data_IF_728096328234
#
_entry.id   IF_728096328234
#
_cell.length_a   1.000
_cell.length_b   1.000
_cell.length_c   1.000
_cell.angle_alpha   90.00
_cell.angle_beta   90.00
_cell.angle_gamma   90.00
#
_symmetry.space_group_name_H-M   'P 1'
#
loop_
_entity.id
_entity.type
_entity.pdbx_description
1 polymer ?
#
# COMPACT_ATOMS: atom_id res chain seq x y z
N UNK A 1 23.40 5.31 7.09
CA UNK A 1 22.30 4.86 7.40
C UNK A 1 20.98 5.91 7.86
N UNK A 2 20.09 5.82 7.05
CA UNK A 2 18.91 6.86 7.80
C UNK A 2 18.13 6.64 9.09
N UNK A 3 18.05 6.98 9.78
CA UNK A 3 17.93 7.00 11.37
C UNK A 3 15.95 7.55 11.11
N UNK A 4 15.56 6.03 11.72
CA UNK A 4 13.81 6.35 11.18
C UNK A 4 13.04 5.93 12.41
N UNK A 5 12.54 5.83 13.64
CA UNK A 5 12.55 5.51 13.99
C UNK A 5 10.57 4.85 14.13
N UNK A 6 10.93 3.88 13.03
CA UNK A 6 9.33 3.36 12.85
C UNK A 6 8.70 2.14 14.02
N UNK A 7 6.93 2.42 13.86
CA UNK A 7 6.69 1.85 15.08
C UNK A 7 6.22 0.06 14.18
N UNK A 8 7.13 -0.49 13.59
CA UNK A 8 7.44 -1.47 12.64
C UNK A 8 7.75 -2.84 13.56
N UNK A 9 6.90 -3.80 13.66
CA UNK A 9 7.77 -5.07 14.71
C UNK A 9 8.71 -5.30 13.83
N UNK A 10 10.05 -5.82 15.13
CA UNK A 10 11.40 -6.48 14.04
C UNK A 10 11.03 -7.52 14.08
N UNK A 11 11.50 -8.44 12.32
CA UNK A 11 11.43 -9.29 12.11
C UNK A 11 12.16 -10.46 12.74
N UNK A 12 11.39 -11.47 12.67
CA UNK A 12 11.81 -12.38 13.34
C UNK A 12 12.19 -13.76 12.37
N UNK A 13 13.29 -13.80 11.66
CA UNK A 13 13.76 -15.15 10.52
C UNK A 13 12.95 -16.60 11.23
N UNK A 14 13.52 -17.17 12.03
CA UNK A 14 13.28 -18.12 13.10
C UNK A 14 11.38 -18.08 13.00
N UNK A 15 11.21 -17.40 13.59
CA UNK A 15 9.65 -17.01 14.31
C UNK A 15 9.09 -17.32 12.96
N UNK A 16 9.14 -16.63 11.42
CA UNK A 16 8.44 -17.16 10.45
C UNK A 16 8.42 -18.06 10.01
N UNK A 17 9.60 -18.73 10.45
CA UNK A 17 10.22 -19.83 9.28
C UNK A 17 9.18 -21.43 10.33
N UNK A 18 8.78 -20.57 11.50
CA UNK A 18 8.05 -21.75 12.22
C UNK A 18 6.47 -21.70 11.37
N UNK A 19 6.36 -21.04 10.51
CA UNK A 19 5.26 -21.70 9.63
C UNK A 19 5.58 -22.06 8.21
N UNK A 20 5.21 -23.42 7.68
CA UNK A 20 5.22 -22.97 5.90
C UNK A 20 4.03 -23.55 5.72
N UNK A 21 3.70 -23.39 4.20
CA UNK A 21 2.42 -23.42 3.61
C UNK A 21 2.48 -24.21 2.27
N UNK A 22 1.46 -24.99 1.70
CA UNK A 22 1.87 -25.50 0.29
C UNK A 22 1.35 -24.30 -0.25
N UNK A 23 1.49 -23.32 -1.29
CA UNK A 23 0.88 -22.91 -2.08
C UNK A 23 -0.35 -22.60 -2.86
N UNK A 24 -1.27 -22.26 -2.60
CA UNK A 24 -2.92 -22.15 -3.04
C UNK A 24 -2.26 -21.48 -4.21
N UNK A 25 -3.25 -21.80 -5.43
CA UNK A 25 -3.18 -21.44 -7.27
C UNK A 25 -2.04 -21.13 -7.20
N UNK A 26 -0.53 -21.32 -7.52
CA UNK A 26 0.66 -21.24 -7.90
C UNK A 26 0.83 -20.71 -9.10
N UNK A 27 -0.17 -20.87 -9.97
CA UNK A 27 -0.64 -20.29 -11.33
C UNK A 27 -0.83 -19.21 -11.34
N UNK A 28 -2.01 -18.55 -10.31
CA UNK A 28 -2.60 -17.50 -10.66
C UNK A 28 -1.83 -15.97 -10.68
N UNK A 29 -1.79 -15.19 -11.86
CA UNK A 29 -0.86 -14.25 -11.64
C UNK A 29 -0.97 -13.11 -10.54
N UNK A 30 -0.11 -12.16 -9.90
CA UNK A 30 -0.25 -11.35 -8.69
C UNK A 30 0.44 -10.09 -9.06
N UNK A 31 -0.25 -9.32 -8.89
CA UNK A 31 0.34 -7.92 -9.01
C UNK A 31 0.71 -7.57 -7.55
N UNK A 32 1.38 -7.28 -6.75
CA UNK A 32 1.60 -6.96 -5.12
C UNK A 32 1.65 -5.13 -5.66
N UNK A 33 0.24 -5.13 -5.12
CA UNK A 33 -0.02 -3.54 -5.30
C UNK A 33 0.46 -2.43 -4.41
N UNK A 34 1.33 -3.07 -3.60
CA UNK A 34 2.04 -2.37 -2.88
C UNK A 34 3.18 -3.08 -1.68
N UNK A 35 4.40 -2.01 -1.94
CA UNK A 35 5.50 -2.61 -0.73
C UNK A 35 6.35 -1.56 -1.08
N UNK A 36 7.78 -1.52 0.17
CA UNK A 36 8.75 -0.85 0.24
C UNK A 36 9.95 -1.20 -0.07
N UNK A 37 10.86 -0.47 0.14
CA UNK A 37 12.29 -0.91 -0.54
C UNK A 37 12.99 0.28 0.75
N UNK A 38 13.96 -0.28 1.26
CA UNK A 38 14.97 0.82 2.29
C UNK A 38 16.21 -0.27 2.66
N UNK A 39 17.04 1.12 3.19
CA UNK A 39 17.80 1.35 4.23
C UNK A 39 18.11 1.65 4.91
N UNK A 40 17.41 1.04 6.49
CA UNK A 40 17.09 2.09 7.88
C UNK A 40 17.73 1.24 8.79
N UNK A 41 18.12 2.02 9.94
CA UNK A 41 18.50 1.21 11.30
C UNK A 41 17.88 0.52 11.95
N UNK A 42 16.20 0.19 11.70
CA UNK A 42 15.63 -1.09 12.01
C UNK A 42 15.28 -1.78 10.93
N UNK A 43 16.14 -1.80 10.13
CA UNK A 43 16.49 -3.51 9.04
C UNK A 43 16.56 -2.80 7.44
N UNK A 44 17.66 -3.46 6.70
CA UNK A 44 17.30 -3.49 4.96
C UNK A 44 16.36 -4.45 4.37
N UNK A 45 15.86 -3.72 3.51
CA UNK A 45 15.15 -4.72 2.85
C UNK A 45 15.12 -3.49 1.55
N UNK A 46 16.12 -4.60 0.51
CA UNK A 46 16.37 -4.05 -0.81
C UNK A 46 15.92 -5.08 -1.79
N UNK A 47 16.45 -4.89 -2.96
CA UNK A 47 16.66 -5.66 -4.08
C UNK A 47 16.96 -7.35 -3.64
N UNK A 48 17.51 -8.04 -2.70
CA UNK A 48 17.89 -8.85 -2.70
C UNK A 48 16.88 -9.38 -1.55
N UNK A 49 16.04 -8.70 -0.40
CA UNK A 49 15.75 -9.39 0.79
C UNK A 49 14.24 -9.76 -0.77
N UNK A 50 13.98 -8.61 -1.00
CA UNK A 50 12.38 -8.81 -1.80
C UNK A 50 12.32 -9.90 -3.10
N UNK A 51 13.67 -9.88 -3.19
CA UNK A 51 13.39 -10.84 -3.98
C UNK A 51 13.45 -12.41 -3.32
N UNK A 52 13.72 -12.84 -2.25
CA UNK A 52 13.84 -13.81 -1.55
C UNK A 52 12.27 -14.24 -0.95
N UNK A 53 11.53 -13.31 -0.59
CA UNK A 53 9.92 -12.76 -0.51
C UNK A 53 9.35 -13.33 -1.86
N UNK A 54 9.91 -12.97 -2.77
CA UNK A 54 9.14 -12.95 -4.22
C UNK A 54 9.26 -14.50 -4.46
N UNK A 55 10.26 -14.94 -4.08
CA UNK A 55 10.60 -16.68 -4.46
C UNK A 55 10.00 -17.49 -3.84
N UNK A 56 9.30 -17.06 -2.37
CA UNK A 56 8.25 -17.76 -1.92
C UNK A 56 7.22 -18.63 -2.60
N UNK A 57 7.02 -18.76 -3.93
CA UNK A 57 6.62 -20.05 -4.88
C UNK A 57 5.10 -19.36 -5.63
N UNK A 58 5.13 -18.12 -5.49
CA UNK A 58 3.53 -17.76 -5.49
C UNK A 58 4.08 -16.70 -7.06
N UNK A 59 3.50 -16.67 -7.78
CA UNK A 59 3.60 -16.22 -9.36
C UNK A 59 3.50 -14.61 -9.55
N UNK A 60 4.25 -13.49 -8.61
CA UNK A 60 3.92 -12.57 -8.63
C UNK A 60 5.00 -12.08 -10.03
N UNK A 61 4.00 -11.28 -10.83
CA UNK A 61 4.24 -10.94 -12.25
C UNK A 61 4.68 -9.13 -11.83
N UNK A 62 4.23 -8.65 -11.24
CA UNK A 62 4.37 -7.21 -11.29
C UNK A 62 4.14 -6.62 -10.05
N UNK A 63 5.09 -5.76 -9.39
CA UNK A 63 4.38 -4.72 -8.10
C UNK A 63 4.55 -3.21 -8.55
N UNK A 64 3.97 -3.15 -7.43
CA UNK A 64 4.23 -1.21 -7.11
C UNK A 64 4.71 -0.68 -5.86
N UNK A 65 5.94 -0.03 -6.18
CA UNK A 65 6.63 0.50 -4.87
C UNK A 65 5.93 1.55 -4.65
N UNK A 66 5.47 1.92 -3.37
CA UNK A 66 4.96 3.44 -2.63
C UNK A 66 6.01 3.64 -2.15
N UNK A 67 5.92 5.01 -1.52
CA UNK A 67 7.00 5.84 -1.03
C UNK A 67 6.68 5.40 0.19
N UNK A 68 7.96 5.52 0.89
CA UNK A 68 8.45 5.32 2.09
C UNK A 68 9.43 6.52 3.12
N UNK A 69 9.70 7.74 1.73
CA UNK A 69 11.01 8.20 2.04
C UNK A 69 12.41 7.89 2.28
N UNK A 70 12.58 6.83 1.18
CA UNK A 70 14.10 5.90 1.13
C UNK A 70 14.66 6.86 0.14
N UNK A 71 15.85 6.93 0.54
CA UNK A 71 17.53 7.31 -1.09
C UNK A 71 16.43 8.52 -1.09
N UNK A 72 16.21 9.89 -0.29
CA UNK A 72 16.05 11.32 -0.91
C UNK A 72 17.18 11.48 -0.92
N UNK A 73 17.59 12.55 -2.10
CA UNK A 73 18.30 13.34 -2.46
C UNK A 73 18.92 14.17 -1.57
N UNK A 74 20.55 13.97 -0.89
CA UNK A 74 20.67 14.80 0.33
C UNK A 74 21.11 16.00 0.26
N UNK A 75 21.12 16.63 -1.46
CA UNK A 75 21.52 18.24 -1.49
C UNK A 75 19.98 18.83 -2.62
N UNK A 76 20.49 20.19 -3.00
CA UNK A 76 19.24 20.63 -3.48
C UNK A 76 17.97 20.87 -2.75
N UNK A 77 17.31 21.75 -3.31
CA UNK A 77 15.55 22.04 -2.95
C UNK A 77 15.33 21.42 -2.16
N UNK A 78 14.34 21.66 -1.04
CA UNK A 78 14.09 20.75 -0.36
C UNK A 78 12.70 19.39 -1.03
N UNK A 79 11.87 20.40 -1.66
CA UNK A 79 10.93 19.98 -2.62
C UNK A 79 11.39 18.92 -3.45
N UNK A 80 12.12 19.65 -3.92
CA UNK A 80 13.22 18.17 -5.12
C UNK A 80 13.84 16.81 -4.46
N UNK A 81 14.08 17.01 -2.92
CA UNK A 81 14.48 15.62 -2.34
C UNK A 81 14.15 14.58 -2.68
N UNK A 82 12.67 14.04 -2.64
CA UNK A 82 12.22 13.18 -3.30
C UNK A 82 12.07 12.41 -4.34
N UNK A 83 12.90 13.41 -4.97
CA UNK A 83 13.07 13.20 -7.03
C UNK A 83 14.08 11.81 -6.77
N UNK A 84 14.97 12.01 -5.97
CA UNK A 84 16.04 10.51 -5.47
C UNK A 84 15.47 9.34 -4.91
N UNK A 85 14.36 9.51 -4.50
CA UNK A 85 12.97 7.79 -3.76
C UNK A 85 12.65 7.76 -5.21
N UNK A 86 12.26 8.25 -6.47
CA UNK A 86 12.22 7.58 -8.03
C UNK A 86 13.16 7.43 -8.14
N UNK A 87 14.44 7.77 -8.45
CA UNK A 87 15.37 7.65 -8.85
C UNK A 87 16.05 6.09 -8.12
N UNK A 88 15.77 5.71 -6.98
CA UNK A 88 15.84 4.78 -6.31
C UNK A 88 15.18 3.54 -6.78
N UNK A 89 13.69 3.68 -6.60
CA UNK A 89 12.61 2.70 -7.01
C UNK A 89 13.12 2.45 -8.81
N UNK A 90 13.58 3.04 -9.09
CA UNK A 90 13.80 2.90 -10.80
C UNK A 90 15.17 2.06 -10.95
N UNK A 91 16.11 2.59 -10.05
CA UNK A 91 17.64 1.76 -10.12
C UNK A 91 17.15 0.12 -9.91
N UNK A 92 16.10 -0.09 -8.75
CA UNK A 92 15.73 -1.58 -8.38
C UNK A 92 14.90 -1.94 -9.37
N UNK A 93 14.26 -1.30 -10.30
CA UNK A 93 13.75 -1.95 -11.90
C UNK A 93 14.55 -2.08 -12.63
N UNK A 94 15.14 -1.63 -12.66
CA UNK A 94 16.37 -2.38 -13.61
C UNK A 94 16.79 -3.98 -13.52
N UNK A 95 16.91 -3.84 -11.92
CA UNK A 95 17.91 -4.98 -11.53
C UNK A 95 16.59 -6.34 -11.53
N UNK A 96 15.58 -5.69 -11.50
CA UNK A 96 14.83 -6.93 -12.04
C UNK A 96 14.56 -6.94 -12.97
N UNK A 97 14.62 -5.87 -14.24
CA UNK A 97 13.98 -6.16 -15.40
C UNK A 97 15.40 -6.60 -15.98
N UNK A 98 16.67 -6.98 -15.71
CA UNK A 98 17.97 -7.51 -16.23
C UNK A 98 17.35 -9.15 -16.21
N UNK A 99 16.30 -9.75 -15.19
CA UNK A 99 16.29 -11.13 -15.05
C UNK A 99 17.19 -11.85 -14.55
N UNK A 100 18.39 -11.16 -13.48
CA UNK A 100 18.76 -11.99 -12.81
C UNK A 100 18.32 -11.84 -11.31
N UNK A 101 17.09 -11.11 -11.05
CA UNK A 101 16.64 -11.04 -9.40
C UNK A 101 14.97 -12.07 -9.79
N UNK A 102 15.11 -13.27 -10.76
CA UNK A 102 13.69 -13.60 -11.34
C UNK A 102 13.11 -13.21 -12.31
N UNK A 103 11.92 -13.18 -12.70
CA UNK A 103 10.69 -13.28 -13.80
C UNK A 103 9.93 -12.31 -13.45
N UNK A 104 9.61 -11.53 -12.08
CA UNK A 104 9.04 -10.48 -11.00
C UNK A 104 9.41 -9.25 -12.18
N UNK A 105 8.51 -8.33 -12.81
CA UNK A 105 8.81 -6.84 -12.74
C UNK A 105 8.77 -6.21 -11.57
N UNK A 106 9.46 -5.97 -10.90
CA UNK A 106 9.32 -5.27 -9.42
C UNK A 106 9.45 -3.86 -9.77
N UNK A 107 8.93 -3.19 -9.45
CA UNK A 107 8.52 -1.62 -8.80
C UNK A 107 7.90 -1.07 -10.54
N UNK A 108 7.36 -1.79 -11.22
CA UNK A 108 7.03 -1.76 -12.80
C UNK A 108 5.94 -0.62 -12.56
N UNK A 109 5.29 -0.25 -11.00
CA UNK A 109 4.44 1.08 -10.69
C UNK A 109 5.50 1.50 -9.57
N UNK A 110 5.46 3.43 -10.11
CA UNK A 110 6.45 3.72 -8.48
C UNK A 110 5.11 4.80 -8.28
N UNK A 111 4.60 4.99 -6.71
CA UNK A 111 3.69 6.26 -6.49
C UNK A 111 4.71 6.98 -5.20
N UNK A 112 5.20 8.12 -5.78
CA UNK A 112 6.25 8.36 -5.02
C UNK A 112 5.59 9.94 -4.14
N UNK A 113 6.39 10.54 -3.30
CA UNK A 113 5.98 11.90 -2.60
C UNK A 113 6.68 12.76 -3.01
N UNK A 114 5.55 13.50 -2.95
CA UNK A 114 5.42 15.22 -3.09
C UNK A 114 4.92 16.00 -2.48
N UNK A 115 5.18 16.96 -1.68
CA UNK A 115 4.37 17.94 -1.04
C UNK A 115 3.47 18.49 -1.67
N UNK A 116 2.35 18.16 -1.91
CA UNK A 116 1.01 18.84 -1.97
C UNK A 116 0.33 19.98 -1.57
N UNK A 117 0.88 20.24 -0.47
CA UNK A 117 1.01 21.50 0.21
C UNK A 117 1.15 22.38 -0.76
N UNK A 118 2.52 22.83 -1.79
CA UNK A 118 2.74 23.70 -2.48
C UNK A 118 1.49 23.85 -3.09
N UNK A 119 0.43 22.71 -3.37
CA UNK A 119 -0.72 23.36 -4.38
C UNK A 119 -0.22 22.67 -5.81
N UNK A 120 -0.77 24.49 -6.57
CA UNK A 120 -0.04 24.23 -7.89
C UNK A 120 1.05 24.20 -8.34
N UNK A 121 2.02 24.96 -7.07
CA UNK A 121 4.15 24.96 -7.63
C UNK A 121 4.50 23.48 -7.21
N UNK A 122 4.01 22.25 -6.66
CA UNK A 122 4.30 20.87 -6.64
C UNK A 122 4.41 20.66 -8.35
N UNK A 123 3.81 21.04 -9.25
CA UNK A 123 4.13 20.60 -11.10
C UNK A 123 5.31 20.63 -11.15
N UNK A 124 6.62 21.88 -10.73
CA UNK A 124 8.61 21.21 -11.37
C UNK A 124 8.50 19.75 -10.39
N UNK A 125 8.23 19.29 -9.75
CA UNK A 125 8.44 17.96 -8.52
C UNK A 125 8.02 17.25 -9.60
N UNK A 126 7.12 17.03 -9.56
CA UNK A 126 5.92 16.06 -10.59
C UNK A 126 6.86 15.92 -11.94
N UNK A 127 6.87 16.70 -12.60
CA UNK A 127 7.90 17.02 -13.50
C UNK A 127 9.41 16.19 -13.85
N UNK A 128 10.17 16.60 -12.63
CA UNK A 128 11.54 16.20 -12.49
C UNK A 128 10.84 14.81 -11.93
N UNK A 129 10.54 13.85 -11.33
CA UNK A 129 10.16 12.80 -11.21
C UNK A 129 9.87 12.13 -12.40
N UNK A 130 8.43 12.36 -13.16
CA UNK A 130 8.42 11.84 -14.90
C UNK A 130 9.63 11.65 -15.23
N UNK A 131 10.84 12.50 -15.58
CA UNK A 131 11.94 12.51 -16.17
C UNK A 131 12.88 10.99 -15.71
N UNK A 132 12.63 11.00 -14.23
CA UNK A 132 13.33 10.12 -13.98
C UNK A 132 12.87 8.66 -13.53
N UNK A 133 11.90 8.66 -13.94
CA UNK A 133 11.06 7.48 -13.78
C UNK A 133 11.28 6.62 -14.54
N UNK A 134 11.70 6.63 -15.58
CA UNK A 134 11.67 5.28 -16.94
C UNK A 134 10.00 5.42 -17.43
N UNK A 135 9.05 6.48 -17.15
CA UNK A 135 7.41 5.91 -17.42
C UNK A 135 6.96 5.51 -16.20
N UNK A 136 7.95 5.16 -15.09
CA UNK A 136 7.02 4.26 -14.04
C UNK A 136 6.11 4.52 -12.87
N UNK A 137 6.26 6.45 -12.78
CA UNK A 137 5.31 7.15 -11.75
C UNK A 137 3.69 7.23 -12.61
N UNK A 138 3.22 6.85 -11.35
CA UNK A 138 2.05 6.02 -11.64
C UNK A 138 0.99 7.04 -10.30
N UNK A 139 1.63 7.59 -9.75
CA UNK A 139 1.02 8.09 -8.12
C UNK A 139 1.72 8.72 -7.14
N UNK A 140 1.10 9.52 -6.58
CA UNK A 140 1.88 10.28 -5.38
C UNK A 140 1.45 9.96 -4.23
N UNK A 141 1.58 9.49 -2.74
CA UNK A 141 1.53 9.39 -1.69
C UNK A 141 1.82 10.54 -0.93
N UNK A 142 1.14 11.28 0.42
CA UNK A 142 1.76 12.32 1.62
C UNK A 142 1.40 11.15 2.34
N UNK A 143 2.32 11.81 3.77
CA UNK A 143 1.70 11.58 5.26
C UNK A 143 0.28 11.96 5.37
N UNK A 144 -0.61 10.86 5.92
CA UNK A 144 -1.88 11.87 5.92
C UNK A 144 -2.85 11.14 7.01
N UNK A 145 -2.25 10.03 7.70
CA UNK A 145 -2.50 9.27 8.53
C UNK A 145 -2.28 9.84 9.99
N UNK A 146 -3.39 10.47 11.06
CA UNK A 146 -3.05 11.36 12.17
C UNK A 146 -4.26 10.59 13.18
N UNK A 147 -3.52 10.69 14.47
CA UNK A 147 -4.58 10.37 15.23
C UNK A 147 -4.11 11.54 17.01
N UNK A 148 -5.24 11.86 17.52
CA UNK A 148 -5.41 12.31 18.60
C UNK A 148 -4.33 11.73 19.72
N UNK A 149 -4.98 10.27 20.02
CA UNK A 149 -4.39 9.59 20.92
C UNK A 149 -2.59 9.07 20.56
N UNK A 150 -1.84 9.87 21.36
CA UNK A 150 -0.34 9.64 20.84
C UNK A 150 0.09 7.59 20.87
N UNK A 151 -0.64 6.97 21.02
CA UNK A 151 -0.85 5.47 21.37
C UNK A 151 -1.24 5.05 19.90
N UNK A 152 -1.83 5.73 18.93
CA UNK A 152 -2.00 5.40 17.70
C UNK A 152 -1.00 6.35 16.42
N UNK A 153 0.16 4.96 16.10
CA UNK A 153 1.15 5.57 15.10
C UNK A 153 1.08 4.69 14.42
N UNK A 154 1.18 4.68 12.93
CA UNK A 154 1.47 3.71 11.73
C UNK A 154 2.24 4.09 10.83
N UNK A 155 3.27 5.75 11.77
CA UNK A 155 4.79 6.25 10.32
C UNK A 155 5.38 7.22 11.36
N UNK A 156 6.86 7.04 11.05
CA UNK A 156 7.87 7.72 12.01
C UNK A 156 7.19 9.12 11.65
N UNK A 157 6.71 9.92 10.69
CA UNK A 157 6.29 11.27 10.98
C UNK A 157 4.65 11.55 11.15
N UNK A 158 4.42 12.29 11.79
CA UNK A 158 2.39 12.68 11.78
C UNK A 158 2.61 13.71 11.38
N UNK A 159 1.52 13.55 10.69
CA UNK A 159 1.15 14.89 9.84
C UNK A 159 0.37 15.73 10.55
N UNK A 160 0.28 16.65 9.92
CA UNK A 160 -0.89 17.95 10.59
C UNK A 160 -2.48 17.24 10.71
N UNK A 161 -3.23 17.64 11.12
CA UNK A 161 -4.88 16.53 11.92
C UNK A 161 -5.59 16.88 10.39
N UNK A 162 -5.42 18.43 9.45
CA UNK A 162 -6.46 18.77 8.78
C UNK A 162 -5.57 18.78 7.70
N UNK A 163 -4.11 18.42 7.43
CA UNK A 163 -3.84 18.09 5.89
C UNK A 163 -4.17 18.20 4.51
N UNK A 164 -5.62 17.18 4.51
CA UNK A 164 -6.61 17.03 3.69
C UNK A 164 -7.55 17.87 3.50
N UNK A 165 -7.71 18.85 4.49
CA UNK A 165 -9.22 19.88 4.75
C UNK A 165 -8.40 21.29 4.11
N UNK A 166 -6.81 21.11 4.02
CA UNK A 166 -5.85 22.52 3.62
C UNK A 166 -6.21 22.74 2.12
N UNK A 167 -6.82 24.03 2.03
CA UNK A 167 -6.96 24.48 0.54
C UNK A 167 -6.00 23.87 -0.42
N UNK A 168 -5.00 23.99 -0.18
CA UNK A 168 -3.80 23.75 -0.56
C UNK A 168 -2.90 22.95 -1.26
N UNK A 169 -3.49 21.93 -0.16
CA UNK A 169 -3.86 20.34 -0.18
C UNK A 169 -4.53 19.99 -1.24
N UNK A 170 -5.43 20.58 -1.24
CA UNK A 170 -6.90 20.13 -2.47
C UNK A 170 -6.35 20.59 -3.88
N UNK A 171 -5.52 22.04 -3.79
CA UNK A 171 -5.24 22.10 -5.08
C UNK A 171 -4.21 21.32 -5.74
N UNK A 172 -3.14 20.87 -4.91
CA UNK A 172 -1.71 20.14 -4.68
C UNK A 172 -2.60 18.74 -5.52
N UNK A 173 -3.22 17.98 -5.10
CA UNK A 173 -4.18 17.08 -5.00
C UNK A 173 -4.65 17.02 -6.63
N UNK A 174 -5.18 17.97 -6.81
CA UNK A 174 -6.10 18.30 -8.10
C UNK A 174 -4.59 18.51 -9.12
N UNK A 175 -3.86 18.98 -9.10
CA UNK A 175 -2.60 18.86 -10.14
C UNK A 175 -2.11 17.52 -10.64
N UNK A 176 -2.52 16.52 -9.79
CA UNK A 176 -2.25 15.38 -10.30
C UNK A 176 -2.89 14.92 -11.23
N UNK A 177 -4.52 15.38 -11.93
CA UNK A 177 -5.19 15.16 -13.03
C UNK A 177 -4.13 15.63 -14.18
N UNK A 178 -3.57 16.40 -14.51
CA UNK A 178 -2.76 17.23 -15.30
C UNK A 178 -1.54 15.96 -15.97
N UNK A 179 -1.26 14.89 -15.21
CA UNK A 179 -0.19 14.04 -15.05
C UNK A 179 -0.87 12.30 -15.22
N UNK A 180 -1.92 12.64 -14.92
CA UNK A 180 -2.85 11.18 -14.79
C UNK A 180 -2.10 10.57 -13.69
N UNK A 181 -1.64 11.16 -12.75
CA UNK A 181 -1.41 10.45 -11.13
C UNK A 181 -2.27 9.98 -10.19
N UNK A 182 -2.58 8.95 -9.57
CA UNK A 182 -3.50 8.52 -8.52
C UNK A 182 -2.92 9.45 -7.48
N UNK A 183 -3.76 9.55 -6.55
CA UNK A 183 -3.16 9.56 -5.10
C UNK A 183 -3.61 8.49 -3.80
N UNK A 184 -2.31 8.04 -3.64
CA UNK A 184 -2.82 6.69 -2.87
C UNK A 184 -3.12 7.47 -1.47
N UNK A 185 -3.55 7.13 -0.64
CA UNK A 185 -4.09 7.65 0.58
C UNK A 185 -3.95 6.49 1.55
N UNK A 186 -2.83 6.21 2.25
CA UNK A 186 -2.79 6.26 4.26
C UNK A 186 -3.59 6.91 5.05
N UNK A 187 -4.52 6.34 5.79
CA UNK A 187 -5.01 7.90 6.66
C UNK A 187 -5.72 6.36 7.59
N UNK A 188 -6.79 7.16 8.68
CA UNK A 188 -7.37 5.75 9.37
C UNK A 188 -8.46 6.42 9.42
N UNK A 189 -9.70 5.01 9.83
CA UNK A 189 -11.08 5.13 9.58
C UNK A 189 -11.51 6.13 9.75
N UNK A 190 -11.00 7.27 11.63
CA UNK A 190 -11.50 8.26 12.11
C UNK A 190 -11.06 9.67 11.14
N UNK A 191 -10.07 9.68 9.77
CA UNK A 191 -10.41 10.30 8.84
C UNK A 191 -10.98 10.20 7.41
N UNK A 192 -11.67 9.40 7.66
CA UNK A 192 -12.27 8.75 6.27
C UNK A 192 -13.62 9.19 5.53
N UNK A 193 -13.96 10.18 6.62
CA UNK A 193 -15.31 11.50 6.22
C UNK A 193 -14.35 12.62 5.39
N UNK A 194 -12.83 12.81 6.09
CA UNK A 194 -12.13 14.18 5.39
C UNK A 194 -11.51 13.54 4.02
N UNK A 195 -11.28 12.17 3.79
CA UNK A 195 -10.83 11.88 2.52
C UNK A 195 -11.94 11.68 1.41
N UNK A 196 -13.49 11.42 1.96
CA UNK A 196 -14.41 11.78 0.98
C UNK A 196 -14.53 13.07 0.57
N UNK A 197 -14.39 14.09 1.24
CA UNK A 197 -14.57 15.63 0.64
C UNK A 197 -13.07 16.34 0.10
N UNK A 198 -12.29 15.45 0.38
CA UNK A 198 -11.08 15.54 -0.89
C UNK A 198 -11.17 14.98 -2.12
N UNK A 199 -11.34 13.49 -1.98
CA UNK A 199 -12.32 12.71 -3.46
C UNK A 199 -13.27 13.34 -4.35
N UNK A 200 -14.06 13.88 -3.45
CA UNK A 200 -15.00 14.64 -3.81
C UNK A 200 -14.54 16.00 -4.59
N UNK A 201 -13.72 16.70 -4.12
CA UNK A 201 -13.35 17.94 -4.76
C UNK A 201 -12.24 17.78 -5.35
N UNK A 202 -11.88 16.68 -6.06
CA UNK A 202 -10.81 16.04 -6.91
C UNK A 202 -11.51 14.93 -8.00
N UNK A 203 -12.81 15.20 -8.83
CA UNK A 203 -13.51 13.90 -8.88
C UNK A 203 -12.09 13.19 -10.24
N UNK A 204 -11.51 13.77 -10.81
CA UNK A 204 -10.77 13.75 -12.05
C UNK A 204 -9.44 12.76 -11.34
N UNK A 205 -9.32 12.77 -10.27
CA UNK A 205 -7.71 11.91 -9.74
C UNK A 205 -8.57 10.86 -9.17
N UNK A 206 -7.77 10.09 -9.43
CA UNK A 206 -8.50 8.25 -9.31
C UNK A 206 -7.76 8.37 -7.74
N UNK A 207 -8.39 8.26 -6.48
CA UNK A 207 -8.11 8.54 -4.69
C UNK A 207 -7.75 6.69 -4.12
N UNK A 208 -7.32 6.07 -4.09
CA UNK A 208 -6.32 4.70 -3.89
C UNK A 208 -6.46 5.21 -2.11
N UNK A 209 -7.50 4.17 -1.59
CA UNK A 209 -7.37 4.12 -0.23
C UNK A 209 -6.44 2.78 0.58
N UNK A 210 -5.68 3.10 1.07
CA UNK A 210 -4.84 2.09 1.28
C UNK A 210 -5.46 1.38 2.70
N UNK A 211 -4.66 -0.24 2.24
CA UNK A 211 -5.03 -0.95 3.73
C UNK A 211 -6.23 -1.09 4.35
N UNK A 212 -7.17 -1.52 3.75
CA UNK A 212 -8.65 -1.21 3.97
C UNK A 212 -9.27 -0.08 4.23
N UNK A 213 -8.28 1.24 4.51
CA UNK A 213 -8.86 1.77 5.09
C UNK A 213 -9.02 2.70 6.35
N UNK A 214 -7.76 1.57 7.15
CA UNK A 214 -7.22 1.94 8.67
C UNK A 214 -8.24 1.87 9.95
N UNK A 215 -8.88 0.31 9.54
CA UNK A 215 -10.17 0.56 10.83
C UNK A 215 -9.00 -0.14 11.93
N UNK A 216 -8.90 1.29 12.92
CA UNK A 216 -8.41 0.95 14.36
C UNK A 216 -8.71 -0.26 14.99
N UNK A 217 -7.91 -0.78 15.57
CA UNK A 217 -8.03 -1.45 16.85
C UNK A 217 -6.87 -1.64 18.05
N UNK A 218 -6.05 -0.27 18.40
CA UNK A 218 -5.43 0.22 19.65
C UNK A 218 -6.15 1.56 19.98
N UNK A 219 -4.84 2.00 21.24
CA UNK A 219 -5.50 3.45 21.89
C UNK A 219 -7.37 3.27 22.60
N UNK A 220 -7.90 4.38 22.25
CA UNK A 220 -9.40 4.69 22.32
C UNK A 220 -10.47 3.39 21.64
N UNK A 221 -9.55 2.47 20.73
CA UNK A 221 -10.49 1.65 20.03
C UNK A 221 -9.88 -0.02 20.57
N UNK A 222 -9.06 -0.09 21.26
CA UNK A 222 -8.28 -1.30 21.68
C UNK A 222 -10.01 -1.86 22.70
N UNK A 223 -10.18 -3.58 22.59
CA UNK A 223 -11.24 -4.03 22.90
C UNK A 223 -12.68 -3.74 22.44
N UNK A 224 -12.42 -2.79 21.47
CA UNK A 224 -13.82 -1.55 20.79
C UNK A 224 -14.27 -2.44 19.23
N UNK A 225 -13.08 -3.15 18.69
CA UNK A 225 -13.27 -3.58 17.39
C UNK A 225 -14.69 -3.46 16.75
N UNK A 226 -15.22 -3.81 17.34
CA UNK A 226 -17.07 -4.02 16.08
C UNK A 226 -17.44 -2.63 16.31
N UNK A 227 -17.16 -1.63 17.19
CA UNK A 227 -18.20 -0.44 17.15
C UNK A 227 -16.71 0.57 16.10
N UNK A 228 -15.62 -0.10 16.16
CA UNK A 228 -14.46 0.84 15.26
C UNK A 228 -14.92 0.42 13.86
N UNK A 229 -15.44 -1.23 13.86
CA UNK A 229 -15.45 -1.58 12.36
C UNK A 229 -17.27 -1.25 11.71
N UNK A 230 -18.34 -0.70 12.13
CA UNK A 230 -19.39 -0.37 12.14
C UNK A 230 -18.64 1.38 12.01
N UNK A 231 -18.14 2.28 12.62
CA UNK A 231 -17.96 3.66 11.91
C UNK A 231 -17.10 3.87 10.87
N UNK A 232 -16.21 2.48 10.83
CA UNK A 232 -15.33 2.45 9.33
C UNK A 232 -15.93 1.77 8.13
N UNK A 233 -16.73 1.05 8.60
CA UNK A 233 -17.98 0.53 7.27
C UNK A 233 -18.82 1.67 6.94
N UNK A 234 -19.50 2.63 7.58
CA UNK A 234 -20.01 3.81 7.12
C UNK A 234 -19.80 4.75 6.52
N UNK A 235 -18.03 5.26 6.91
CA UNK A 235 -17.48 6.10 6.09
C UNK A 235 -17.20 5.40 5.18
N UNK A 236 -16.90 4.18 4.66
CA UNK A 236 -16.60 3.71 3.57
C UNK A 236 -17.81 3.62 2.53
N UNK A 237 -18.68 3.46 2.85
CA UNK A 237 -20.28 3.68 2.24
C UNK A 237 -20.27 5.26 1.65
N UNK A 238 -19.95 6.44 2.06
CA UNK A 238 -19.22 7.28 1.13
C UNK A 238 -18.90 7.16 0.19
N UNK A 239 -17.27 7.11 1.10
CA UNK A 239 -16.17 6.71 -0.39
C UNK A 239 -16.27 5.86 -1.44
N UNK A 240 -17.62 5.10 -1.82
CA UNK A 240 -18.02 3.84 -1.81
C UNK A 240 -18.47 4.14 -3.50
N UNK A 241 -19.46 5.78 -2.78
CA UNK A 241 -20.41 6.68 -3.75
C UNK A 241 -19.79 6.90 -4.79
N UNK A 242 -18.52 7.30 -4.58
CA UNK A 242 -17.50 8.15 -5.68
C UNK A 242 -16.59 7.17 -6.70
N UNK A 243 -17.15 7.41 -7.83
CA UNK A 243 -16.15 6.14 -9.12
C UNK A 243 -15.64 6.59 -8.83
N UNK A 244 -14.18 7.65 -8.79
CA UNK A 244 -13.15 7.70 -8.63
C UNK A 244 -12.05 7.26 -7.46
N UNK A 245 -12.76 6.41 -6.74
CA UNK A 245 -12.32 5.68 -5.13
C UNK A 245 -11.68 4.17 -5.39
N UNK A 246 -10.86 4.26 -5.40
CA UNK A 246 -10.30 2.70 -5.16
C UNK A 246 -10.16 2.51 -3.88
N UNK A 247 -9.79 0.81 -3.72
CA UNK A 247 -9.21 0.16 -2.27
C UNK A 247 -8.07 -0.77 -2.61
N UNK A 248 -7.26 -0.62 -1.67
CA UNK A 248 -6.16 -1.53 -1.25
C UNK A 248 -6.55 -2.42 -0.43
N UNK A 249 -6.71 -4.10 -0.61
CA UNK A 249 -6.53 -4.71 0.42
C UNK A 249 -5.41 -5.43 1.23
N UNK A 250 -5.15 -5.20 2.25
CA UNK A 250 -3.56 -5.94 3.13
C UNK A 250 -3.33 -4.81 3.55
N UNK A 251 -2.07 -4.60 4.64
CA UNK A 251 -1.26 -3.55 5.28
C UNK A 251 -1.69 -3.79 6.61
N UNK A 252 -3.03 -5.35 6.50
CA UNK A 252 -3.20 -5.38 8.32
C UNK A 252 -2.40 -5.98 8.99
N UNK A 253 -0.92 -6.12 8.73
CA UNK A 253 0.08 -6.26 9.93
C UNK A 253 0.16 -5.32 10.90
N UNK A 254 -0.30 -4.19 10.36
CA UNK A 254 0.89 -2.95 10.97
C UNK A 254 -0.14 -2.98 12.51
N UNK A 255 0.59 -2.41 13.63
CA UNK A 255 0.17 -2.69 15.22
C UNK A 255 -1.26 -1.87 15.16
N UNK A 256 -1.04 -1.29 14.46
CA UNK A 256 -2.84 -0.20 14.56
C UNK A 256 -4.04 -0.98 14.92
N UNK A 257 -3.99 -1.97 13.78
CA UNK A 257 -4.92 -2.94 13.17
C UNK A 257 -5.35 -3.69 14.61
N UNK A 258 -4.25 -3.42 16.34
CA UNK A 258 -4.91 -4.54 16.83
C UNK A 258 -4.85 -5.75 17.13
N UNK A 259 -4.58 -6.56 15.83
CA UNK A 259 -4.18 -7.66 15.94
C UNK A 259 -2.74 -8.09 16.40
N UNK A 260 -2.58 -9.09 17.40
CA UNK A 260 -1.59 -9.62 18.23
C UNK A 260 -0.72 -10.97 17.36
N UNK A 261 -0.77 -11.11 16.31
CA UNK A 261 -0.05 -12.21 15.77
C UNK A 261 0.90 -12.95 16.03
N UNK A 262 1.59 -11.53 16.28
CA UNK A 262 3.61 -11.39 16.42
C UNK A 262 3.80 -12.08 18.32
N UNK A 263 2.20 -12.02 18.78
CA UNK A 263 2.69 -12.55 20.30
C UNK A 263 2.67 -13.94 20.10
N UNK A 264 2.64 -14.46 19.42
CA UNK A 264 1.96 -16.29 19.55
C UNK A 264 3.36 -16.87 19.31
N UNK A 265 3.41 -18.02 19.86
CA UNK A 265 4.60 -18.78 19.95
C UNK A 265 5.44 -19.27 18.36
N UNK A 266 4.16 -19.40 17.36
CA UNK A 266 4.53 -19.83 16.28
C UNK A 266 3.92 -18.78 15.71
N UNK A 267 4.31 -18.20 14.02
CA UNK A 267 3.76 -17.59 13.01
C UNK A 267 1.96 -17.75 12.36
N UNK A 268 1.61 -17.08 12.42
CA UNK A 268 0.15 -17.35 12.41
C UNK A 268 -0.19 -18.27 10.80
N UNK A 269 -1.01 -19.31 10.28
CA UNK A 269 -1.53 -19.88 9.34
C UNK A 269 -2.19 -18.73 8.44
N UNK A 270 -2.51 -18.85 7.11
CA UNK A 270 -3.39 -18.39 6.41
C UNK A 270 -4.18 -18.23 6.29
N UNK A 271 -4.86 -19.24 7.41
CA UNK A 271 -6.33 -19.47 7.57
C UNK A 271 -6.88 -18.63 8.45
N UNK A 272 -5.76 -18.34 9.90
CA UNK A 272 -6.04 -17.32 11.08
C UNK A 272 -6.01 -15.92 10.36
N UNK A 273 -5.02 -15.77 9.24
CA UNK A 273 -5.37 -14.58 8.96
C UNK A 273 -6.43 -13.81 8.07
N UNK A 274 -6.60 -15.11 7.04
CA UNK A 274 -7.79 -14.78 6.28
C UNK A 274 -9.10 -15.05 6.82
N UNK A 275 -9.51 -15.48 8.28
CA UNK A 275 -10.63 -15.51 9.01
C UNK A 275 -10.33 -14.16 9.65
N UNK A 276 -9.51 -13.64 10.33
CA UNK A 276 -9.37 -12.25 10.79
C UNK A 276 -9.66 -11.13 10.12
N UNK A 277 -9.61 -11.27 8.81
CA UNK A 277 -9.38 -10.16 7.92
C UNK A 277 -11.17 -10.57 6.59
N UNK A 278 -11.66 -11.42 7.26
CA UNK A 278 -12.81 -11.90 6.24
C UNK A 278 -13.97 -10.57 6.48
N UNK A 279 -13.89 -10.24 7.87
CA UNK A 279 -15.09 -9.43 7.86
C UNK A 279 -14.85 -7.62 7.28
N UNK A 280 -13.68 -7.58 7.07
CA UNK A 280 -13.29 -6.35 6.38
C UNK A 280 -13.37 -6.50 4.82
N UNK A 281 -12.70 -7.48 4.47
CA UNK A 281 -12.61 -8.04 2.86
C UNK A 281 -14.30 -8.33 2.51
N UNK A 282 -15.15 -8.74 3.09
CA UNK A 282 -16.64 -8.87 2.80
C UNK A 282 -17.42 -7.80 2.64
N UNK A 283 -17.14 -6.80 3.65
CA UNK A 283 -17.34 -5.16 3.38
C UNK A 283 -16.96 -4.41 2.56
N UNK A 284 -15.36 -4.61 1.99
CA UNK A 284 -15.21 -3.86 1.03
C UNK A 284 -15.27 -4.18 -0.36
N UNK A 285 -15.65 -5.52 -0.84
CA UNK A 285 -15.98 -6.40 -1.57
C UNK A 285 -17.47 -5.73 -1.70
N UNK A 286 -18.50 -6.09 -0.52
CA UNK A 286 -19.86 -5.08 -1.09
C UNK A 286 -19.96 -3.88 -1.13
N UNK A 287 -19.56 -2.95 -0.76
CA UNK A 287 -19.47 -1.69 -1.21
C UNK A 287 -18.90 -1.25 -2.69
N UNK A 288 -17.28 -1.74 -2.80
CA UNK A 288 -16.58 -1.73 -4.24
C UNK A 288 -16.62 -2.38 -5.01
N UNK A 289 -17.16 -3.58 -5.12
CA UNK A 289 -16.95 -4.45 -5.95
C UNK A 289 -15.22 -4.78 -6.18
N UNK A 290 -15.19 -5.51 -6.96
CA UNK A 290 -13.57 -6.62 -7.31
C UNK A 290 -13.11 -5.44 -8.21
N UNK A 291 -13.61 -4.63 -9.02
CA UNK A 291 -13.16 -4.16 -10.31
C UNK A 291 -12.28 -2.85 -9.38
N UNK A 292 -12.26 -2.56 -8.24
CA UNK A 292 -12.31 -1.22 -7.18
C UNK A 292 -11.37 -1.77 -6.05
N UNK A 293 -10.70 -2.98 -6.06
CA UNK A 293 -10.11 -4.00 -5.41
C UNK A 293 -9.29 -4.09 -5.65
N UNK A 294 -8.16 -3.95 -4.75
CA UNK A 294 -6.82 -4.20 -5.35
C UNK A 294 -6.04 -5.65 -3.81
N UNK A 295 -5.37 -6.67 -4.22
CA UNK A 295 -4.89 -7.03 -2.72
C UNK A 295 -3.25 -5.98 -2.95
N UNK A 296 -2.59 -6.27 -1.71
CA UNK A 296 -1.16 -5.85 -1.38
C UNK A 296 -0.43 -6.35 -0.05
N UNK A 297 0.87 -6.54 -0.13
CA UNK A 297 1.58 -7.20 0.64
C UNK A 297 1.55 -6.23 1.70
N UNK A 298 2.29 -4.99 1.54
CA UNK A 298 2.63 -3.76 2.22
C UNK A 298 4.12 -4.36 2.93
N UNK A 299 4.71 -4.82 2.35
CA UNK A 299 5.96 -5.63 3.00
C UNK A 299 6.94 -4.45 2.68
N UNK A 300 8.27 -4.55 3.32
CA UNK A 300 8.03 -5.23 4.19
C UNK A 300 7.52 -5.07 5.70
N UNK A 301 6.95 -3.68 5.80
CA UNK A 301 6.25 -3.47 7.14
C UNK A 301 5.68 -4.05 7.90
N UNK A 302 4.55 -5.04 6.73
CA UNK A 302 3.65 -6.46 7.84
C UNK A 302 4.83 -7.58 8.21
N UNK A 303 5.64 -7.49 8.01
CA UNK A 303 6.50 -8.82 7.91
C UNK A 303 7.03 -9.11 9.20
N UNK A 304 6.56 -8.39 10.27
CA UNK A 304 7.09 -8.30 11.44
C UNK A 304 5.81 -9.45 12.41
N UNK A 305 4.64 -9.44 11.91
CA UNK A 305 3.63 -10.14 11.99
C UNK A 305 3.36 -11.82 11.24
N UNK A 306 3.80 -11.58 9.99
CA UNK A 306 3.40 -12.96 8.94
C UNK A 306 4.25 -12.65 8.28
N UNK A 307 4.45 -13.93 7.59
CA UNK A 307 6.09 -14.24 5.97
C UNK A 307 4.80 -13.50 4.52
N UNK A 308 5.53 -13.41 3.49
CA UNK A 308 5.11 -13.24 2.27
C UNK A 308 4.70 -14.49 1.36
N UNK A 309 4.83 -15.71 1.78
CA UNK A 309 3.75 -16.55 1.56
C UNK A 309 2.39 -17.12 2.09
N UNK A 310 2.68 -16.91 3.68
CA UNK A 310 1.73 -16.81 4.49
C UNK A 310 0.55 -15.62 3.84
N UNK A 311 0.44 -14.38 3.32
CA UNK A 311 -0.16 -13.53 3.37
C UNK A 311 -0.64 -13.18 2.28
N UNK A 312 0.07 -14.15 0.65
CA UNK A 312 -0.86 -14.41 -0.36
C UNK A 312 -1.72 -15.62 -0.54
N UNK A 313 -1.74 -16.60 0.55
CA UNK A 313 -2.24 -17.65 0.65
C UNK A 313 -3.52 -17.43 1.40
N UNK A 314 -3.36 -16.27 2.44
CA UNK A 314 -4.50 -15.86 3.17
C UNK A 314 -5.34 -14.95 2.02
N UNK A 315 -4.98 -14.33 1.30
CA UNK A 315 -5.54 -13.29 0.11
C UNK A 315 -6.18 -14.60 -0.66
N UNK A 316 -5.52 -15.59 -1.26
CA UNK A 316 -6.62 -16.77 -1.80
C UNK A 316 -7.82 -17.20 -1.42
N UNK A 317 -7.40 -17.57 0.41
CA UNK A 317 -8.55 -18.07 0.91
C UNK A 317 -9.72 -17.12 0.76
N UNK A 318 -9.39 -15.42 1.14
CA UNK A 318 -10.56 -14.86 1.19
C UNK A 318 -11.50 -14.82 -0.18
N UNK A 319 -10.68 -14.93 -1.01
CA UNK A 319 -11.20 -15.23 -2.44
C UNK A 319 -11.33 -16.49 -2.86
N UNK A 320 -11.48 -17.64 -2.45
CA UNK A 320 -11.32 -19.25 -2.57
C UNK A 320 -13.07 -19.24 -3.53
N UNK A 321 -14.12 -18.66 -2.89
CA UNK A 321 -15.51 -18.72 -3.18
C UNK A 321 -15.86 -18.03 -4.20
N UNK A 322 -14.56 -17.30 -5.15
CA UNK A 322 -15.23 -16.23 -6.44
C UNK A 322 -14.42 -16.81 -7.71
N UNK A 323 -15.57 -16.30 -8.51
CA UNK A 323 -14.91 -16.75 -9.72
C UNK A 323 -13.54 -16.28 -10.45
N UNK A 324 -13.17 -17.59 -11.53
CA UNK A 324 -11.56 -17.34 -12.01
C UNK A 324 -11.31 -15.33 -12.79
N UNK A 325 -12.62 -14.64 -12.84
CA UNK A 325 -13.05 -13.19 -13.52
C UNK A 325 -12.55 -12.45 -12.33
N UNK A 326 -13.78 -13.00 -11.52
CA UNK A 326 -13.22 -11.68 -9.89
C UNK A 326 -11.63 -11.69 -9.22
N UNK A 327 -11.24 -13.13 -9.25
CA UNK A 327 -10.34 -13.17 -8.68
C UNK A 327 -8.76 -12.31 -9.70
N UNK A 328 -8.72 -12.60 -11.04
CA UNK A 328 -7.75 -11.82 -11.46
C UNK A 328 -8.25 -10.64 -11.24
N UNK A 329 -9.47 -9.84 -11.12
CA UNK A 329 -9.71 -8.67 -10.88
C UNK A 329 -9.23 -8.27 -9.75
N UNK A 330 -9.13 -8.90 -8.45
CA UNK A 330 -8.65 -8.50 -7.18
C UNK A 330 -7.02 -8.90 -7.28
N UNK A 331 -5.98 -9.81 -7.72
CA UNK A 331 -4.99 -10.11 -7.65
C UNK A 331 -4.11 -9.77 -8.88
N UNK A 332 -4.74 -9.06 -10.10
CA UNK A 332 -4.16 -8.34 -11.11
C UNK A 332 -4.72 -7.02 -11.79
N UNK A 333 -5.65 -7.48 -12.58
CA UNK A 333 -6.39 -6.36 -13.23
C UNK A 333 -6.62 -4.97 -12.73
N UNK A 334 -7.49 -5.22 -11.27
CA UNK A 334 -7.38 -3.23 -10.41
C UNK A 334 -6.13 -2.87 -10.16
N UNK A 335 -5.34 -3.45 -9.80
CA UNK A 335 -4.07 -2.70 -9.59
C UNK A 335 -3.66 -2.34 -11.28
N UNK A 336 -3.32 -3.33 -12.25
CA UNK A 336 -2.93 -2.89 -13.47
C UNK A 336 -4.05 -1.88 -14.04
N UNK A 337 -4.82 -1.78 -14.36
CA UNK A 337 -5.66 -0.68 -14.44
C UNK A 337 -5.73 0.74 -13.76
N UNK A 338 -5.47 0.68 -12.91
CA UNK A 338 -5.19 1.73 -12.12
C UNK A 338 -3.92 2.22 -11.93
N UNK A 339 -3.13 1.80 -12.00
CA UNK A 339 -1.45 1.61 -12.18
C UNK A 339 -0.79 1.97 -13.42
N UNK A 340 -1.68 1.72 -14.65
CA UNK A 340 -1.06 1.44 -16.02
C UNK A 340 -0.28 0.48 -16.09
N UNK A 341 -0.54 -0.78 -15.37
CA UNK A 341 0.88 -1.76 -15.45
C UNK A 341 1.00 -2.74 -17.15
N UNK A 342 1.52 -3.05 -17.81
CA UNK A 342 1.57 -4.02 -18.72
C UNK A 342 1.15 -5.35 -17.97
N UNK A 343 0.39 -5.88 -18.07
CA UNK A 343 -0.33 -7.38 -17.28
C UNK A 343 0.19 -8.42 -19.18
N UNK A 344 0.99 -9.47 -18.94
CA UNK A 344 1.20 -10.32 -20.12
C UNK A 344 -0.27 -10.93 -20.18
N UNK A 345 -1.28 -10.66 -21.59
CA UNK A 345 -2.14 -11.54 -21.73
C UNK A 345 -3.24 -10.12 -22.28
N UNK A 346 -2.91 -8.65 -21.77
CA UNK A 346 -3.99 -7.92 -22.62
C UNK A 346 -3.88 -6.98 -23.93
N UNK A 347 -3.37 -8.37 -24.55
CA UNK A 347 -3.31 -7.97 -26.21
C UNK A 347 -4.79 -7.99 -26.29
N UNK A 348 -5.79 -6.99 -26.49
CA UNK A 348 -7.34 -7.13 -27.45
C UNK A 348 -6.45 -5.98 -28.19
#
# INVERSE_FOLDING_TARGET
MQIVHAPHLPIRADWLASREEAILEPELPVVDAHHHLWDRQSGRYLAHEFRDDLASGHRIVSTVYVQCRSMLRSTGPEALKPVGEVEFATGVAAMFASGAYGATRACDAIVGGADLALASEVAPVLEAMLEVSGGRLRGIRNPLAWHEDPAVVSSPATPPRDRMASPAFVRGVQTLERYALTLDAWVYHTQLDALYELAKAAPAVTIVIDHFGGPLGVGPHAGRHDEARRAWAQALRKLASLPNTRMKLGGAGMPVFGFDFAARECAPSSETLAAAWRPYFDTCIELFGVERCMFESNFPVDKGMFSYHVVWNAFKRLAQAMSAAEKAALFSRTAASTYRLPIPGDQS
#
